data_IF_612119314975
#
_entry.id   IF_612119314975
#
_cell.length_a   1.000
_cell.length_b   1.000
_cell.length_c   1.000
_cell.angle_alpha   90.00
_cell.angle_beta   90.00
_cell.angle_gamma   90.00
#
_symmetry.space_group_name_H-M   'P 1'
#
loop_
_entity.id
_entity.type
_entity.pdbx_description
1 polymer ?
#
# COMPACT_ATOMS: atom_id res chain seq x y z
N UNK A 1 26.98 16.83 2.26
CA UNK A 1 25.81 17.42 1.39
C UNK A 1 24.71 17.08 0.77
N UNK A 2 23.63 18.23 0.85
CA UNK A 2 22.51 17.60 0.46
C UNK A 2 22.38 16.85 -0.78
N UNK A 3 21.77 15.57 -0.49
CA UNK A 3 21.70 14.20 -1.70
C UNK A 3 20.65 14.92 -2.92
N UNK A 4 21.15 14.87 -4.12
CA UNK A 4 19.83 15.11 -5.10
C UNK A 4 19.78 13.89 -5.70
N UNK A 5 18.70 13.91 -6.08
CA UNK A 5 18.27 12.79 -7.14
C UNK A 5 17.39 13.10 -8.01
N UNK A 6 17.32 12.34 -9.48
CA UNK A 6 16.41 13.22 -10.57
C UNK A 6 16.35 11.70 -11.06
N UNK A 7 14.81 11.62 -11.43
CA UNK A 7 13.84 10.52 -12.14
C UNK A 7 12.83 10.93 -13.24
N UNK A 8 13.07 10.01 -13.94
CA UNK A 8 11.74 10.37 -15.35
C UNK A 8 10.84 10.47 -14.42
N UNK A 9 9.73 11.42 -15.06
CA UNK A 9 8.29 11.31 -14.38
C UNK A 9 7.61 9.86 -14.59
N UNK A 10 7.81 9.25 -15.75
CA UNK A 10 6.83 8.03 -16.14
C UNK A 10 7.54 7.24 -15.37
N UNK A 11 8.60 6.79 -14.83
CA UNK A 11 9.49 6.13 -13.95
C UNK A 11 8.80 6.08 -12.68
N UNK A 12 8.46 6.75 -11.95
CA UNK A 12 7.93 7.42 -10.81
C UNK A 12 6.42 7.60 -10.27
N UNK A 13 6.07 6.65 -9.23
CA UNK A 13 4.88 7.02 -9.19
C UNK A 13 5.16 7.89 -7.51
N UNK A 14 3.92 9.23 -6.83
CA UNK A 14 3.68 9.50 -6.61
C UNK A 14 2.43 9.32 -5.45
N UNK A 15 2.35 8.45 -4.70
CA UNK A 15 1.67 7.69 -3.27
C UNK A 15 1.34 9.38 -2.32
N UNK A 16 0.10 9.15 -2.15
CA UNK A 16 0.17 9.94 -0.90
C UNK A 16 0.33 9.71 0.66
N UNK A 17 1.96 8.62 0.73
CA UNK A 17 2.50 8.46 1.48
C UNK A 17 3.46 8.92 2.37
N UNK A 18 3.52 9.29 3.59
CA UNK A 18 4.99 9.93 4.23
C UNK A 18 6.02 9.18 4.05
N UNK A 19 6.20 7.95 4.03
CA UNK A 19 7.22 7.11 3.89
C UNK A 19 7.07 5.90 2.79
N UNK A 20 7.43 5.27 1.90
CA UNK A 20 7.35 4.01 1.26
C UNK A 20 8.03 2.96 2.23
N UNK A 21 7.25 2.57 3.25
CA UNK A 21 7.75 1.22 3.64
C UNK A 21 6.39 0.76 3.68
N UNK A 22 6.65 -0.88 4.28
CA UNK A 22 5.98 -1.70 3.68
C UNK A 22 4.15 -1.82 4.71
N UNK A 23 4.73 -1.23 5.70
CA UNK A 23 3.49 -1.14 6.54
C UNK A 23 3.03 0.18 5.92
N UNK A 24 3.31 0.91 5.31
CA UNK A 24 2.23 2.19 4.87
C UNK A 24 1.52 1.86 3.96
N UNK A 25 2.29 1.02 2.76
CA UNK A 25 2.05 0.65 1.84
C UNK A 25 1.16 -0.52 1.84
N UNK A 26 0.92 -1.53 2.90
CA UNK A 26 -0.30 -2.25 3.62
C UNK A 26 -1.52 -1.75 3.58
N UNK A 27 -0.98 -0.68 4.45
CA UNK A 27 -2.62 -0.04 4.73
C UNK A 27 -3.13 0.89 3.82
N UNK A 28 -2.36 1.61 2.81
CA UNK A 28 -2.34 1.96 1.52
C UNK A 28 -3.42 1.22 0.77
N UNK A 29 -2.80 0.04 0.25
CA UNK A 29 -3.11 -0.77 -0.53
C UNK A 29 -4.60 -1.09 0.60
N UNK A 30 -4.69 -1.78 1.41
CA UNK A 30 -6.19 -2.20 1.81
C UNK A 30 -7.12 -1.17 1.40
N UNK A 31 -6.94 0.28 2.32
CA UNK A 31 -7.75 0.81 2.67
C UNK A 31 -8.33 1.51 0.63
N UNK A 32 -7.28 1.67 0.04
CA UNK A 32 -7.85 1.49 -1.44
C UNK A 32 -9.17 0.03 -1.84
N UNK A 33 -8.52 -0.53 -1.58
CA UNK A 33 -9.15 -2.05 -1.96
C UNK A 33 -10.40 -2.00 -1.38
N UNK A 34 -10.62 -1.54 -0.10
CA UNK A 34 -11.71 -1.52 0.67
C UNK A 34 -12.89 -0.25 -0.02
N UNK A 35 -12.09 0.59 -0.06
CA UNK A 35 -12.95 1.38 -1.17
C UNK A 35 -13.77 0.85 -2.68
N UNK A 36 -12.68 0.65 -3.04
CA UNK A 36 -13.03 -0.36 -4.35
C UNK A 36 -13.70 -1.49 -4.34
N UNK A 37 -14.07 -2.27 -3.51
CA UNK A 37 -14.84 -3.49 -2.89
C UNK A 37 -16.33 -2.78 -2.20
N UNK A 38 -16.55 -1.46 -2.05
CA UNK A 38 -17.69 -1.16 -1.02
C UNK A 38 -18.66 -1.22 -1.63
N UNK A 39 -18.68 -1.42 -2.91
CA UNK A 39 -20.18 -1.80 -3.73
C UNK A 39 -20.50 -3.01 -3.56
N UNK A 40 -19.40 -4.12 -3.55
CA UNK A 40 -19.49 -5.52 -3.13
C UNK A 40 -20.35 -5.95 -2.05
N UNK A 41 -21.74 -6.86 -2.29
CA UNK A 41 -22.08 -7.38 -0.94
C UNK A 41 -21.64 -8.37 -0.19
N UNK A 42 -21.54 -8.50 0.91
CA UNK A 42 -21.73 -9.66 1.49
C UNK A 42 -20.25 -10.16 2.13
N UNK A 43 -19.32 -8.93 1.92
CA UNK A 43 -17.54 -9.37 2.39
C UNK A 43 -17.38 -8.88 3.86
N UNK A 44 -17.03 -9.61 4.98
CA UNK A 44 -16.89 -9.03 6.49
C UNK A 44 -15.51 -8.67 6.53
N UNK A 45 -14.90 -9.02 5.93
CA UNK A 45 -12.67 -8.75 5.82
C UNK A 45 -12.11 -8.62 4.62
N UNK A 46 -11.14 -7.82 4.88
CA UNK A 46 -10.08 -7.85 4.26
C UNK A 46 -8.92 -7.92 4.60
N UNK A 47 -8.06 -8.99 3.99
CA UNK A 47 -6.77 -8.77 3.95
C UNK A 47 -5.68 -8.61 2.98
N UNK A 48 -4.45 -7.57 3.12
CA UNK A 48 -3.65 -7.65 2.13
C UNK A 48 -2.00 -7.73 2.38
N UNK A 49 -1.83 -8.39 2.20
CA UNK A 49 -0.19 -8.64 2.63
C UNK A 49 0.97 -8.19 1.36
N UNK A 50 1.92 -7.39 2.28
CA UNK A 50 2.86 -7.14 1.21
C UNK A 50 4.49 -7.55 1.45
N UNK A 51 4.96 -8.27 0.65
CA UNK A 51 6.40 -8.85 1.53
C UNK A 51 7.26 -8.06 -0.08
N UNK A 52 8.14 -7.32 0.91
CA UNK A 52 9.37 -6.25 0.05
C UNK A 52 10.64 -7.32 -0.51
N UNK A 53 10.72 -8.36 0.25
CA UNK A 53 11.64 -9.08 0.33
C UNK A 53 11.12 -10.69 1.18
N UNK A 54 12.14 -11.87 0.33
CA UNK A 54 11.46 -12.70 1.05
C UNK A 54 11.54 -13.33 2.51
N UNK A 55 10.66 -13.50 2.77
CA UNK A 55 10.54 -13.38 4.70
C UNK A 55 10.21 -12.22 5.50
N UNK A 56 10.11 -10.85 4.91
CA UNK A 56 9.90 -9.68 5.27
C UNK A 56 8.36 -9.31 4.77
N UNK A 57 7.35 -9.84 5.64
CA UNK A 57 6.02 -9.04 4.78
C UNK A 57 5.56 -8.43 6.26
N UNK A 58 4.43 -7.84 5.58
CA UNK A 58 3.63 -6.80 6.61
C UNK A 58 2.01 -7.82 5.90
N UNK A 59 1.00 -7.85 7.06
CA UNK A 59 0.13 -8.10 6.52
C UNK A 59 -1.13 -6.80 7.55
N UNK A 60 -1.60 -5.82 6.99
CA UNK A 60 -2.88 -4.88 7.32
C UNK A 60 -4.48 -5.91 6.98
N UNK A 61 -4.97 -5.88 8.07
CA UNK A 61 -6.48 -6.36 8.46
C UNK A 61 -7.31 -5.22 8.79
N UNK A 62 -8.59 -5.50 7.98
CA UNK A 62 -9.66 -4.40 7.97
C UNK A 62 -10.78 -5.77 8.23
N UNK A 63 -12.03 -5.17 9.31
CA UNK A 63 -13.18 -5.30 8.80
C UNK A 63 -13.83 -4.19 7.89
N UNK A 64 -15.28 -4.95 7.29
CA UNK A 64 -15.99 -4.19 6.77
C UNK A 64 -16.82 -2.53 7.44
#
# INVERSE_FOLDING_TARGET
GAKTYSFPKDDTLCLPLINITSEELARYAGERLARDLSALPAWTSLQVNIEETRGQSVTYTRAR
#
